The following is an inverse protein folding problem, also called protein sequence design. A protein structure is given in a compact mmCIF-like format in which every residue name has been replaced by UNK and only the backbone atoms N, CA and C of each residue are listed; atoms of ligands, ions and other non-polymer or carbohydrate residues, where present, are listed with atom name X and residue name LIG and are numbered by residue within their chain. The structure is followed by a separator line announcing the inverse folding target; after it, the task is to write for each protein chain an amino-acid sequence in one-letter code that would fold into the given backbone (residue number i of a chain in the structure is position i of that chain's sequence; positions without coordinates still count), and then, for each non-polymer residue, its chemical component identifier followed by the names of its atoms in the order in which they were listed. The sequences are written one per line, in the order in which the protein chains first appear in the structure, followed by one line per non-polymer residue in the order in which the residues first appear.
data_IF_853481555399
#
_entry.id   IF_853481555399
#
_cell.length_a   1.000
_cell.length_b   1.000
_cell.length_c   1.000
_cell.angle_alpha   90.00
_cell.angle_beta   90.00
_cell.angle_gamma   90.00
#
_symmetry.space_group_name_H-M   'P 1'
#
loop_
_entity.id
_entity.type
_entity.pdbx_description
1 polymer ?
#
# COMPACT_ATOMS: atom_id res chain seq x y z
N UNK A 1 -12.50 -24.06 -27.20
CA UNK A 1 -11.99 -22.38 -26.74
C UNK A 1 -12.82 -21.32 -27.46
N UNK A 2 -13.27 -20.38 -26.40
CA UNK A 2 -14.47 -19.37 -26.79
C UNK A 2 -13.68 -18.54 -27.86
N UNK A 3 -14.46 -17.61 -28.54
CA UNK A 3 -14.32 -16.94 -29.78
C UNK A 3 -13.54 -15.70 -28.78
N UNK A 4 -12.54 -15.12 -29.38
CA UNK A 4 -11.89 -13.97 -28.67
C UNK A 4 -11.54 -12.89 -29.53
N UNK A 5 -12.30 -11.88 -29.48
CA UNK A 5 -12.68 -10.39 -29.93
C UNK A 5 -10.78 -10.06 -30.06
N UNK A 6 -10.02 -9.31 -31.16
CA UNK A 6 -8.78 -9.20 -30.84
C UNK A 6 -8.36 -8.20 -31.61
N UNK A 7 -7.68 -7.37 -30.89
CA UNK A 7 -7.06 -5.78 -31.64
C UNK A 7 -5.64 -5.93 -32.33
N UNK A 8 -5.47 -6.04 -33.46
CA UNK A 8 -4.35 -6.52 -34.35
C UNK A 8 -3.57 -5.00 -35.08
N UNK A 9 -2.19 -4.98 -34.40
CA UNK A 9 -1.50 -3.89 -35.01
C UNK A 9 -1.35 -4.53 -36.54
N UNK A 10 -0.81 -3.61 -36.91
CA UNK A 10 0.19 -3.72 -38.65
C UNK A 10 0.97 -3.99 -37.95
N UNK A 11 1.75 -4.53 -39.15
CA UNK A 11 3.13 -4.67 -39.55
C UNK A 11 4.08 -3.11 -39.36
N UNK A 12 5.05 -3.38 -38.52
CA UNK A 12 5.97 -2.13 -38.44
C UNK A 12 5.31 -1.52 -36.81
N UNK A 13 4.51 -1.96 -36.25
CA UNK A 13 4.00 -1.30 -34.97
C UNK A 13 4.05 -2.48 -33.89
N UNK A 14 5.09 -2.82 -32.80
CA UNK A 14 5.69 -4.03 -32.48
C UNK A 14 5.19 -2.93 -30.92
N UNK A 15 5.09 -4.48 -30.34
CA UNK A 15 5.08 -4.51 -28.77
C UNK A 15 5.43 -3.47 -27.74
N UNK A 16 6.83 -3.04 -28.00
CA UNK A 16 7.62 -1.93 -27.35
C UNK A 16 7.18 -0.88 -28.24
N UNK A 17 6.41 -0.05 -28.96
CA UNK A 17 6.06 0.97 -29.55
C UNK A 17 4.31 1.27 -29.40
N UNK A 18 4.40 0.38 -28.52
CA UNK A 18 2.61 0.30 -28.01
C UNK A 18 2.84 0.78 -26.48
N UNK A 19 2.13 2.12 -26.04
CA UNK A 19 1.68 2.64 -24.72
C UNK A 19 0.37 1.83 -24.43
N UNK A 20 0.10 1.18 -23.28
CA UNK A 20 -0.89 0.92 -22.50
C UNK A 20 -1.44 1.50 -21.01
N UNK A 21 -2.54 2.37 -21.23
CA UNK A 21 -3.19 3.31 -20.03
C UNK A 21 -4.43 2.82 -19.86
N UNK A 22 -4.64 2.86 -18.77
CA UNK A 22 -6.68 2.98 -18.20
C UNK A 22 -6.46 4.52 -18.04
N UNK A 23 -7.96 4.99 -18.50
CA UNK A 23 -8.82 6.24 -18.59
C UNK A 23 -9.92 5.86 -18.56
N UNK A 24 -10.11 5.97 -17.12
CA UNK A 24 -11.51 5.51 -16.26
C UNK A 24 -11.80 4.01 -16.66
N UNK A 25 -12.83 3.77 -17.79
CA UNK A 25 -13.33 2.09 -17.71
C UNK A 25 -12.93 1.55 -19.12
N UNK A 26 -11.91 2.47 -19.95
CA UNK A 26 -11.29 2.54 -20.92
C UNK A 26 -9.99 2.20 -20.65
N UNK A 27 -9.95 1.15 -22.41
CA UNK A 27 -8.33 1.02 -22.11
C UNK A 27 -7.66 1.44 -23.12
N UNK A 28 -7.01 2.53 -23.61
CA UNK A 28 -6.32 3.26 -24.31
C UNK A 28 -4.89 2.66 -25.03
N UNK A 29 -4.64 2.68 -26.16
CA UNK A 29 -3.34 1.65 -26.63
C UNK A 29 -2.97 2.72 -27.55
N UNK A 30 -1.81 3.54 -27.46
CA UNK A 30 -1.08 4.69 -27.81
C UNK A 30 0.00 4.08 -28.62
N UNK A 31 0.53 4.91 -30.07
CA UNK A 31 1.81 4.58 -30.65
C UNK A 31 2.57 5.76 -29.99
N UNK A 32 3.82 4.94 -28.92
CA UNK A 32 4.67 5.53 -28.56
C UNK A 32 5.36 6.63 -29.53
N UNK A 33 5.72 8.32 -29.37
CA UNK A 33 6.22 9.30 -30.18
C UNK A 33 5.08 9.46 -31.64
N UNK A 34 3.96 9.43 -31.08
CA UNK A 34 2.86 9.89 -32.14
C UNK A 34 1.37 10.36 -31.60
N UNK A 35 0.46 10.78 -32.28
CA UNK A 35 -1.15 11.21 -31.32
C UNK A 35 -1.45 9.87 -32.02
N UNK A 36 -1.75 8.65 -32.45
CA UNK A 36 -1.92 7.54 -33.34
C UNK A 36 -2.55 6.47 -31.51
N UNK A 37 -3.76 6.08 -31.46
CA UNK A 37 -4.39 5.37 -30.63
C UNK A 37 -5.66 4.60 -31.18
N UNK A 38 -5.46 3.84 -30.17
CA UNK A 38 -6.81 3.02 -30.06
C UNK A 38 -7.86 3.14 -28.84
N UNK A 39 -8.62 3.45 -28.53
CA UNK A 39 -9.24 3.21 -27.15
C UNK A 39 -10.34 2.10 -27.38
N UNK A 40 -10.56 1.20 -26.32
CA UNK A 40 -11.45 0.52 -26.00
C UNK A 40 -12.36 0.82 -25.03
N UNK A 41 -13.39 0.85 -25.25
CA UNK A 41 -14.79 1.46 -24.70
C UNK A 41 -15.18 0.11 -23.77
N UNK A 42 -15.42 0.23 -22.25
CA UNK A 42 -15.79 -0.42 -21.13
C UNK A 42 -14.86 -1.63 -20.90
N UNK A 43 -13.56 -1.39 -21.57
CA UNK A 43 -12.35 -2.24 -21.41
C UNK A 43 -12.33 -2.87 -19.51
N UNK A 44 -12.39 -2.17 -18.77
CA UNK A 44 -12.59 -1.93 -17.55
C UNK A 44 -13.84 -1.75 -16.44
N UNK A 45 -15.00 -2.05 -17.61
CA UNK A 45 -16.89 -2.07 -17.18
C UNK A 45 -16.71 -2.72 -15.17
N UNK A 46 -17.00 -1.79 -14.78
CA UNK A 46 -17.48 -2.28 -13.21
C UNK A 46 -16.18 -2.60 -12.75
N UNK A 47 -14.65 -2.15 -12.80
CA UNK A 47 -13.38 -2.82 -12.54
C UNK A 47 -12.89 -3.99 -12.99
N UNK A 48 -14.48 -4.68 -13.74
CA UNK A 48 -13.96 -6.10 -14.20
C UNK A 48 -12.95 -5.66 -15.65
N UNK A 49 -11.81 -6.35 -15.97
CA UNK A 49 -11.78 -6.47 -17.55
C UNK A 49 -12.15 -7.97 -18.14
N UNK A 50 -12.77 -8.76 -16.85
CA UNK A 50 -13.22 -9.69 -17.52
C UNK A 50 -14.91 -9.99 -17.83
N UNK A 51 -15.28 -8.72 -17.47
CA UNK A 51 -16.91 -8.48 -17.54
C UNK A 51 -17.35 -9.16 -19.31
N UNK A 52 -18.27 -9.27 -19.15
CA UNK A 52 -18.99 -9.67 -20.50
C UNK A 52 -19.07 -8.37 -21.11
N UNK A 53 -18.98 -7.10 -20.86
CA UNK A 53 -18.95 -5.75 -21.46
C UNK A 53 -18.22 -5.40 -22.19
N UNK A 54 -16.84 -6.17 -21.93
CA UNK A 54 -15.53 -5.65 -22.58
C UNK A 54 -15.35 -6.55 -24.21
N UNK A 55 -15.20 -5.05 -25.16
CA UNK A 55 -15.24 -5.94 -26.39
C UNK A 55 -13.96 -6.41 -27.04
N UNK A 56 -13.24 -6.35 -26.25
CA UNK A 56 -11.49 -6.94 -26.75
C UNK A 56 -11.39 -8.17 -25.75
N UNK A 57 -10.22 -9.20 -25.91
CA UNK A 57 -9.86 -10.02 -25.32
C UNK A 57 -8.88 -10.42 -25.21
N UNK A 58 -8.01 -9.65 -26.44
CA UNK A 58 -6.16 -9.87 -27.00
C UNK A 58 -5.91 -8.71 -27.66
N UNK A 59 -4.69 -8.30 -27.70
CA UNK A 59 -4.07 -7.60 -28.84
C UNK A 59 -3.31 -8.60 -29.24
N UNK A 60 -3.09 -8.30 -30.91
CA UNK A 60 -1.38 -9.19 -31.64
C UNK A 60 -1.35 -8.45 -32.38
N UNK A 61 0.44 -8.32 -32.25
CA UNK A 61 1.47 -7.90 -33.25
C UNK A 61 1.51 -8.86 -34.17
N UNK A 62 2.35 -8.59 -35.26
CA UNK A 62 2.72 -9.12 -36.25
C UNK A 62 4.09 -10.30 -36.61
N UNK A 63 4.85 -9.94 -35.44
CA UNK A 63 6.16 -10.59 -34.81
C UNK A 63 5.20 -12.25 -33.77
N UNK A 64 4.00 -11.95 -33.87
CA UNK A 64 3.51 -13.09 -32.82
C UNK A 64 3.30 -13.27 -31.33
N UNK A 65 3.86 -11.82 -31.15
CA UNK A 65 3.45 -11.50 -29.59
C UNK A 65 1.93 -11.62 -29.65
N UNK A 66 1.21 -11.43 -28.08
CA UNK A 66 0.33 -11.30 -27.79
C UNK A 66 0.02 -10.84 -26.52
N UNK A 67 -0.87 -10.38 -26.18
CA UNK A 67 -1.24 -9.72 -25.13
C UNK A 67 -2.83 -10.03 -24.81
N UNK A 68 -3.36 -11.19 -23.54
CA UNK A 68 -3.98 -11.30 -23.07
C UNK A 68 -4.63 -10.39 -22.27
N UNK A 69 -5.95 -10.45 -21.45
CA UNK A 69 -6.85 -9.75 -20.43
C UNK A 69 -5.55 -9.24 -19.44
N UNK A 70 -4.70 -10.43 -19.15
CA UNK A 70 -4.03 -10.30 -17.55
C UNK A 70 -2.66 -9.62 -18.33
N UNK A 71 -1.91 -9.67 -19.15
CA UNK A 71 -1.06 -8.96 -20.08
C UNK A 71 -1.43 -7.53 -20.06
N UNK A 72 -2.94 -7.02 -20.41
CA UNK A 72 -3.16 -5.75 -20.71
C UNK A 72 -3.65 -4.99 -19.19
N UNK A 73 -4.07 -5.77 -18.25
CA UNK A 73 -4.10 -5.22 -16.86
C UNK A 73 -3.19 -4.65 -16.41
N UNK A 74 -1.91 -5.94 -16.09
CA UNK A 74 -0.82 -5.51 -15.67
C UNK A 74 0.28 -3.96 -16.63
N UNK A 75 -0.16 -4.24 -17.80
CA UNK A 75 0.56 -2.87 -18.66
C UNK A 75 -0.29 -1.68 -18.24
N UNK A 76 -1.18 -1.71 -17.76
CA UNK A 76 -2.28 -0.78 -17.40
C UNK A 76 -2.25 -0.20 -15.89
N UNK A 77 -1.82 -1.09 -15.11
CA UNK A 77 -1.73 -0.57 -13.69
C UNK A 77 -0.47 -0.38 -13.39
N UNK A 78 0.80 -0.31 -14.47
CA UNK A 78 1.98 0.78 -13.53
C UNK A 78 2.21 1.76 -14.88
N UNK A 79 2.49 2.63 -13.73
CA UNK A 79 2.79 4.20 -14.44
C UNK A 79 4.32 4.38 -14.24
N UNK A 80 4.71 5.54 -14.55
CA UNK A 80 5.69 5.95 -15.25
C UNK A 80 7.25 6.51 -13.45
N UNK A 81 7.20 7.59 -13.73
CA UNK A 81 7.71 8.02 -12.31
C UNK A 81 7.65 9.65 -12.17
N UNK A 82 6.47 9.89 -12.72
CA UNK A 82 6.03 11.09 -12.41
C UNK A 82 4.66 11.07 -11.44
N UNK A 83 3.96 11.64 -11.52
CA UNK A 83 2.61 12.15 -10.38
C UNK A 83 1.31 11.83 -11.14
N UNK A 84 0.86 10.24 -11.00
CA UNK A 84 0.24 9.24 -11.55
C UNK A 84 -1.06 8.64 -10.93
N UNK A 85 -1.90 8.67 -11.27
CA UNK A 85 -3.46 7.97 -10.61
C UNK A 85 -3.42 6.77 -11.85
N UNK A 86 -3.20 5.79 -10.61
CA UNK A 86 -3.59 3.99 -11.11
C UNK A 86 -4.54 3.22 -10.63
N UNK A 87 -5.38 2.87 -10.90
CA UNK A 87 -6.95 1.93 -10.60
C UNK A 87 -6.98 0.82 -11.08
N UNK A 88 -6.68 -0.34 -9.75
CA UNK A 88 -6.84 -1.58 -9.88
C UNK A 88 -8.19 -1.88 -10.70
N UNK A 89 -8.17 -3.32 -10.62
CA UNK A 89 -10.21 -4.00 -10.69
C UNK A 89 -10.83 -4.71 -9.88
N UNK A 90 -11.47 -5.27 -9.84
CA UNK A 90 -12.12 -5.87 -9.09
C UNK A 90 -11.51 -7.41 -8.55
N UNK A 91 -10.50 -7.66 -8.78
CA UNK A 91 -9.50 -9.21 -8.52
C UNK A 91 -8.07 -8.45 -7.91
N UNK A 92 -7.30 -9.68 -7.55
CA UNK A 92 -6.15 -9.32 -6.81
C UNK A 92 -5.44 -8.46 -8.24
N UNK A 93 -4.67 -7.61 -7.95
CA UNK A 93 -3.83 -6.59 -8.52
C UNK A 93 -2.33 -6.33 -7.75
N UNK A 94 -1.30 -6.07 -8.59
CA UNK A 94 0.16 -5.29 -8.25
C UNK A 94 0.14 -4.22 -8.58
N UNK A 95 -0.16 -2.72 -7.65
CA UNK A 95 -0.12 -1.44 -8.10
C UNK A 95 1.16 -0.74 -7.96
N UNK A 96 2.41 -0.24 -8.76
CA UNK A 96 3.62 0.48 -8.25
C UNK A 96 3.38 1.55 -8.96
N UNK A 97 3.12 2.95 -8.06
CA UNK A 97 3.22 4.22 -8.07
C UNK A 97 5.19 4.21 -8.62
N UNK A 98 5.96 3.77 -8.34
CA UNK A 98 7.68 4.20 -8.10
C UNK A 98 8.16 5.74 -7.29
N UNK A 99 7.53 6.30 -8.46
CA UNK A 99 8.45 8.04 -8.02
C UNK A 99 7.12 9.08 -8.70
N UNK A 100 7.29 10.01 -7.97
CA UNK A 100 6.39 10.99 -7.87
C UNK A 100 5.08 10.68 -6.82
N UNK A 101 4.14 11.80 -6.88
CA UNK A 101 3.13 11.86 -6.01
C UNK A 101 1.80 11.61 -6.25
N UNK A 102 1.61 9.96 -6.38
CA UNK A 102 1.07 8.83 -6.80
C UNK A 102 -0.51 9.11 -6.15
N UNK A 103 -1.79 8.14 -6.75
CA UNK A 103 -3.00 8.40 -6.57
C UNK A 103 -3.34 7.07 -6.26
N UNK A 104 -2.91 5.92 -5.42
CA UNK A 104 -2.99 4.41 -5.45
C UNK A 104 -4.62 3.83 -5.40
N UNK A 105 -5.28 3.25 -6.27
CA UNK A 105 -6.47 2.76 -5.37
C UNK A 105 -6.70 1.13 -6.29
N UNK A 106 -6.53 0.47 -5.26
CA UNK A 106 -6.31 -1.01 -5.22
C UNK A 106 -8.04 -1.69 -6.02
N UNK A 107 -9.25 -1.30 -5.61
CA UNK A 107 -10.15 -1.38 -5.59
C UNK A 107 -11.11 -2.20 -5.07
N UNK A 108 -10.75 -4.26 -5.54
CA UNK A 108 -11.38 -4.97 -5.41
C UNK A 108 -10.29 -6.13 -5.53
N UNK A 109 -10.64 -7.10 -4.50
CA UNK A 109 -9.61 -8.42 -4.48
C UNK A 109 -8.04 -8.25 -3.03
N UNK A 110 -7.49 -8.83 -3.60
CA UNK A 110 -6.31 -8.71 -2.45
C UNK A 110 -5.08 -8.40 -3.35
N UNK A 111 -4.76 -6.98 -3.26
CA UNK A 111 -4.02 -5.95 -3.74
C UNK A 111 -2.65 -5.85 -2.93
N UNK A 112 -1.58 -5.57 -4.01
CA UNK A 112 -0.38 -5.02 -3.58
C UNK A 112 0.02 -3.84 -4.35
N UNK A 113 0.36 -3.09 -3.41
CA UNK A 113 0.36 -1.72 -3.71
C UNK A 113 1.64 -0.86 -2.96
N UNK A 114 2.16 -0.57 -3.93
CA UNK A 114 3.61 0.10 -3.55
C UNK A 114 3.88 1.41 -4.15
N UNK A 115 3.54 2.83 -3.48
CA UNK A 115 3.79 4.22 -3.44
C UNK A 115 5.13 4.34 -4.23
N UNK A 116 6.43 4.04 -3.66
CA UNK A 116 7.76 4.16 -4.09
C UNK A 116 8.13 5.59 -3.51
N UNK A 117 8.43 6.65 -4.28
CA UNK A 117 8.85 7.76 -4.05
C UNK A 117 8.09 9.31 -4.15
N UNK A 118 7.72 9.34 -3.15
CA UNK A 118 7.28 11.15 -3.02
C UNK A 118 6.14 10.88 -1.94
N UNK A 119 4.75 11.93 -2.29
CA UNK A 119 3.93 11.77 -1.61
C UNK A 119 2.61 11.15 -1.64
N UNK A 120 2.14 9.68 -1.24
CA UNK A 120 1.48 8.82 -2.24
C UNK A 120 0.12 8.84 -1.43
N UNK A 121 -0.93 8.90 -1.99
CA UNK A 121 -2.59 8.21 -1.55
C UNK A 121 -2.84 7.14 -1.99
N UNK A 122 -2.86 6.17 -0.88
CA UNK A 122 -3.20 4.40 -1.76
C UNK A 122 -4.03 4.27 -0.61
N UNK A 123 -4.94 3.50 -1.45
CA UNK A 123 -6.56 2.99 -0.96
C UNK A 123 -6.19 1.63 -1.43
N UNK A 124 -6.61 1.04 -0.61
CA UNK A 124 -6.75 -0.83 -0.73
C UNK A 124 -8.06 -1.39 -1.16
N UNK A 125 -9.21 -0.49 -0.24
CA UNK A 125 -10.42 -0.51 -0.49
C UNK A 125 -11.00 -1.89 -0.22
N UNK A 126 -11.28 -2.86 -1.10
CA UNK A 126 -11.52 -4.29 -0.56
C UNK A 126 -11.09 -5.44 -0.89
N UNK A 127 -10.83 -6.51 0.23
CA UNK A 127 -9.93 -7.62 0.19
C UNK A 127 -8.70 -6.94 1.08
N UNK A 128 -8.03 -8.82 1.61
CA UNK A 128 -7.12 -8.25 2.05
C UNK A 128 -6.01 -7.89 1.46
N UNK A 129 -5.46 -7.13 1.70
CA UNK A 129 -4.25 -6.01 1.02
C UNK A 129 -2.92 -5.95 1.83
N UNK A 130 -2.03 -5.51 0.51
CA UNK A 130 -0.33 -5.36 1.54
C UNK A 130 0.05 -3.66 1.01
N UNK A 131 0.03 -2.88 1.61
CA UNK A 131 0.50 -1.57 1.36
C UNK A 131 1.53 -1.18 1.59
N UNK A 132 2.33 -0.68 0.82
CA UNK A 132 3.80 0.12 1.37
C UNK A 132 3.90 1.71 0.94
N UNK A 133 3.67 2.37 1.75
CA UNK A 133 4.22 4.31 0.90
C UNK A 133 5.45 4.04 0.00
N UNK A 134 6.59 3.83 1.14
CA UNK A 134 7.77 3.46 0.61
C UNK A 134 8.62 4.84 1.52
N UNK A 135 9.23 5.71 0.36
CA UNK A 135 10.39 6.82 0.84
C UNK A 135 9.19 8.36 0.69
N UNK A 136 8.67 8.73 2.13
CA UNK A 136 7.83 9.69 1.65
C UNK A 136 6.99 9.90 2.86
N UNK A 137 5.91 10.79 3.01
CA UNK A 137 5.28 10.88 3.67
C UNK A 137 3.86 10.65 3.18
N UNK A 138 3.28 9.38 3.15
CA UNK A 138 2.19 8.71 2.48
C UNK A 138 1.00 8.85 3.20
N UNK A 139 -0.09 8.61 2.32
CA UNK A 139 -1.43 8.40 3.21
C UNK A 139 -1.81 7.14 2.99
N UNK A 140 -2.04 6.12 3.31
CA UNK A 140 -2.52 4.94 3.34
C UNK A 140 -3.71 4.38 4.29
N UNK A 141 -4.96 3.94 3.66
CA UNK A 141 -6.11 3.69 3.81
C UNK A 141 -6.17 2.16 3.61
N UNK A 142 -5.90 0.78 3.93
CA UNK A 142 -6.46 -0.32 4.00
C UNK A 142 -7.90 -0.57 3.34
N UNK A 143 -8.67 -0.43 4.02
CA UNK A 143 -10.11 -0.60 3.79
C UNK A 143 -10.84 -1.55 4.42
N UNK A 144 -11.16 -2.71 3.92
CA UNK A 144 -12.29 -3.47 4.43
C UNK A 144 -11.45 -5.09 4.24
N UNK A 145 -11.38 -5.96 5.46
CA UNK A 145 -10.25 -7.04 4.73
C UNK A 145 -9.11 -7.14 5.84
N UNK A 146 -8.35 -8.19 6.23
CA UNK A 146 -7.51 -8.18 6.79
C UNK A 146 -5.82 -7.45 5.75
N UNK A 147 -5.73 -6.45 6.10
CA UNK A 147 -4.67 -5.43 5.84
C UNK A 147 -3.21 -5.34 6.18
N UNK A 148 -2.06 -5.41 5.72
CA UNK A 148 -1.09 -5.63 6.27
C UNK A 148 -0.13 -4.43 5.34
N UNK A 149 0.01 -3.17 6.52
CA UNK A 149 0.73 -2.14 6.01
C UNK A 149 2.58 -2.49 6.14
N UNK A 150 3.17 -2.32 5.46
CA UNK A 150 4.90 -2.55 5.81
C UNK A 150 5.32 -0.71 5.77
N UNK A 151 6.09 -0.98 6.79
CA UNK A 151 7.13 -0.29 7.27
C UNK A 151 8.61 -0.10 7.50
N UNK A 152 8.96 0.64 6.97
CA UNK A 152 10.91 0.49 6.97
C UNK A 152 11.69 1.44 7.48
N UNK A 153 12.54 1.74 7.56
CA UNK A 153 13.62 2.57 7.82
C UNK A 153 14.27 3.56 6.49
N UNK A 154 13.71 4.82 6.21
CA UNK A 154 14.27 5.81 5.23
C UNK A 154 12.69 5.77 4.58
N UNK A 155 11.51 5.19 5.32
CA UNK A 155 10.42 5.16 4.68
C UNK A 155 9.63 6.58 4.92
N UNK A 156 10.36 7.37 5.90
CA UNK A 156 9.39 9.05 6.72
C UNK A 156 8.54 8.79 7.12
N UNK A 157 7.62 9.61 7.03
CA UNK A 157 6.43 10.02 7.98
C UNK A 157 5.20 9.75 7.59
N UNK A 158 4.21 8.15 7.71
CA UNK A 158 3.20 7.88 7.26
C UNK A 158 2.09 8.04 7.64
N UNK A 159 1.48 8.49 7.32
CA UNK A 159 -0.67 8.13 7.89
C UNK A 159 -1.28 7.26 7.72
N UNK A 160 -1.70 6.87 8.88
CA UNK A 160 -2.55 5.28 8.63
C UNK A 160 -3.70 5.69 8.61
N UNK A 161 -4.93 5.14 8.25
CA UNK A 161 -6.41 5.09 8.67
C UNK A 161 -6.70 3.99 7.75
N UNK A 162 -7.12 3.18 9.06
CA UNK A 162 -7.63 1.71 9.50
C UNK A 162 -8.73 1.40 9.76
N UNK A 163 -10.25 2.07 8.83
CA UNK A 163 -11.82 2.25 9.31
C UNK A 163 -12.26 0.75 8.85
N UNK A 164 -11.76 -0.38 9.55
CA UNK A 164 -12.85 -1.67 9.55
C UNK A 164 -13.55 -2.15 10.80
N UNK A 165 -15.28 -2.16 10.45
CA UNK A 165 -15.71 -2.47 12.26
C UNK A 165 -15.95 -4.09 12.13
N UNK A 166 -15.71 -4.78 10.42
CA UNK A 166 -15.77 -5.92 10.70
C UNK A 166 -15.49 -6.88 11.55
N UNK A 167 -15.82 -7.96 12.44
CA UNK A 167 -15.51 -8.56 13.61
C UNK A 167 -14.80 -9.78 12.98
N UNK A 168 -14.00 -9.48 13.74
CA UNK A 168 -13.19 -11.03 13.29
C UNK A 168 -11.52 -11.11 12.65
N UNK A 169 -11.86 -9.21 11.79
CA UNK A 169 -10.92 -8.81 10.86
C UNK A 169 -9.52 -8.79 11.60
N UNK A 170 -8.26 -8.80 11.15
CA UNK A 170 -7.09 -8.49 12.08
C UNK A 170 -5.93 -7.85 11.20
N UNK A 171 -5.90 -6.34 10.88
CA UNK A 171 -4.86 -5.32 10.27
C UNK A 171 -3.24 -5.61 11.03
N UNK A 172 -2.24 -5.69 10.19
CA UNK A 172 -1.01 -6.08 10.14
C UNK A 172 -0.42 -4.61 10.12
N UNK A 173 0.41 -3.73 11.11
CA UNK A 173 1.50 -3.43 10.86
C UNK A 173 2.75 -4.20 10.99
N UNK A 174 3.76 -4.37 9.44
CA UNK A 174 4.47 -5.21 9.46
C UNK A 174 5.86 -4.30 9.72
N UNK A 175 6.82 -4.34 10.28
CA UNK A 175 8.24 -3.38 10.61
C UNK A 175 9.38 -4.72 9.47
N UNK A 176 9.44 -3.81 8.66
CA UNK A 176 10.66 -4.54 7.73
C UNK A 176 11.81 -4.81 8.73
N UNK A 177 12.78 -5.43 7.54
CA UNK A 177 14.18 -5.65 8.47
C UNK A 177 14.80 -4.69 8.89
N UNK A 178 15.67 -4.77 9.81
CA UNK A 178 16.25 -3.76 10.58
C UNK A 178 15.33 -2.95 11.65
N UNK A 179 13.99 -2.74 12.09
CA UNK A 179 13.41 -2.71 12.51
C UNK A 179 12.72 -3.04 14.13
N UNK A 180 13.66 -3.44 15.06
CA UNK A 180 13.69 -4.68 16.34
C UNK A 180 12.08 -4.19 17.01
N UNK A 181 11.65 -4.80 17.73
CA UNK A 181 10.74 -4.58 19.14
C UNK A 181 11.12 -3.48 19.87
N UNK A 182 12.47 -3.73 20.17
CA UNK A 182 13.05 -2.73 21.52
C UNK A 182 13.50 -0.91 20.73
N UNK A 183 13.16 -0.89 19.53
CA UNK A 183 13.76 0.31 18.47
C UNK A 183 12.36 1.11 18.01
N UNK A 184 11.17 0.79 18.99
CA UNK A 184 9.73 1.10 18.35
C UNK A 184 9.49 1.95 19.88
N UNK A 185 8.87 3.42 19.57
CA UNK A 185 8.60 4.32 20.82
C UNK A 185 7.00 4.54 20.17
N UNK A 186 5.99 4.17 21.25
CA UNK A 186 4.82 4.42 21.07
C UNK A 186 3.94 5.34 21.85
N UNK A 187 3.45 6.87 21.16
CA UNK A 187 3.24 7.78 21.88
C UNK A 187 1.56 8.13 21.31
N UNK A 188 0.76 8.27 22.67
CA UNK A 188 -0.41 9.10 22.07
C UNK A 188 -0.04 10.55 21.87
N UNK A 189 -0.54 11.16 20.60
CA UNK A 189 -0.48 12.91 20.25
C UNK A 189 -1.09 13.75 21.05
N UNK A 190 -0.59 14.06 21.54
CA UNK A 190 -1.29 15.57 22.63
C UNK A 190 -2.17 15.95 21.68
N UNK A 191 -3.61 15.98 21.93
CA UNK A 191 -4.54 17.11 21.98
C UNK A 191 -5.30 16.42 20.14
N UNK A 192 -4.84 15.25 20.17
CA UNK A 192 -5.06 13.80 18.90
C UNK A 192 -6.37 12.96 19.59
N UNK A 193 -6.62 12.51 18.33
CA UNK A 193 -6.80 10.80 18.65
C UNK A 193 -5.98 9.72 18.01
N UNK A 194 -5.25 10.23 17.75
CA UNK A 194 -4.17 9.26 16.99
C UNK A 194 -3.09 8.59 17.91
N UNK A 195 -2.55 7.61 17.35
CA UNK A 195 -1.33 6.83 17.85
C UNK A 195 -0.10 7.06 17.18
N UNK A 196 1.05 7.65 17.49
CA UNK A 196 2.29 7.75 16.76
C UNK A 196 3.29 6.24 16.98
N UNK A 197 3.79 5.99 16.37
CA UNK A 197 4.96 4.95 16.33
C UNK A 197 6.26 5.11 15.73
N UNK A 198 7.18 5.71 16.50
CA UNK A 198 8.34 6.19 15.94
C UNK A 198 9.62 5.27 15.72
N UNK A 199 10.73 5.06 14.89
CA UNK A 199 11.66 4.49 14.92
C UNK A 199 12.67 5.23 15.89
N UNK A 200 13.50 4.84 16.88
CA UNK A 200 13.76 5.51 17.30
C UNK A 200 15.64 5.95 16.98
N UNK A 201 15.66 7.05 17.05
CA UNK A 201 16.37 7.55 16.20
C UNK A 201 16.75 8.23 15.34
N UNK A 202 15.53 7.88 14.62
CA UNK A 202 15.58 8.19 12.84
C UNK A 202 14.17 9.41 12.77
N UNK A 203 13.92 9.91 11.83
CA UNK A 203 12.55 10.60 11.45
C UNK A 203 11.22 9.62 10.99
N UNK A 204 11.61 8.70 10.78
CA UNK A 204 11.13 7.28 10.53
C UNK A 204 9.53 7.47 11.61
N UNK A 205 8.02 7.88 11.28
CA UNK A 205 7.64 7.04 11.81
C UNK A 205 6.17 7.13 11.45
N UNK A 206 4.62 6.68 11.74
CA UNK A 206 3.64 5.87 11.20
C UNK A 206 2.68 6.48 12.32
N UNK A 207 1.85 7.59 12.10
CA UNK A 207 0.99 7.62 12.42
C UNK A 207 -0.19 7.23 12.43
N UNK A 208 -0.89 6.47 13.11
CA UNK A 208 -2.51 5.54 12.99
C UNK A 208 -3.12 6.71 13.41
N UNK A 209 -4.32 7.00 12.50
CA UNK A 209 -5.38 8.17 12.70
C UNK A 209 -6.78 7.40 13.25
N UNK A 210 -6.88 8.24 14.22
CA UNK A 210 -8.28 7.90 15.10
C UNK A 210 -8.05 6.23 15.90
N UNK A 211 -6.90 6.39 15.94
CA UNK A 211 -6.31 5.24 17.41
C UNK A 211 -7.35 5.03 18.47
N UNK A 212 -7.69 5.73 18.97
CA UNK A 212 -8.52 6.07 20.11
C UNK A 212 -9.95 6.74 20.06
N UNK A 213 -10.28 6.03 18.96
CA UNK A 213 -11.96 6.55 18.44
C UNK A 213 -12.83 5.45 19.19
N UNK A 214 -11.55 4.23 18.51
CA UNK A 214 -12.28 2.94 19.07
C UNK A 214 -11.92 1.83 18.47
N UNK A 215 -11.68 0.53 18.70
CA UNK A 215 -11.86 -0.67 18.34
C UNK A 215 -11.70 -0.61 16.50
N UNK A 216 -12.81 -0.53 16.13
CA UNK A 216 -12.58 -0.40 14.82
C UNK A 216 -12.10 0.32 14.06
N UNK A 217 -10.75 1.39 14.56
CA UNK A 217 -9.72 2.39 13.94
C UNK A 217 -8.66 1.45 14.48
N UNK A 218 -7.84 0.26 15.09
CA UNK A 218 -7.18 -0.51 15.65
C UNK A 218 -6.60 -0.77 14.54
N UNK A 219 -5.26 -1.24 14.49
CA UNK A 219 -4.02 -2.34 13.75
C UNK A 219 -4.19 -3.20 15.10
N UNK A 220 -4.95 -4.77 14.54
CA UNK A 220 -4.78 -4.97 15.52
C UNK A 220 -3.57 -5.51 15.97
N UNK A 221 -2.35 -5.84 15.07
CA UNK A 221 -0.91 -6.48 15.26
C UNK A 221 -0.11 -5.89 14.66
N UNK A 222 0.77 -5.81 15.08
CA UNK A 222 2.28 -5.02 15.25
C UNK A 222 3.25 -5.74 15.43
N UNK A 223 4.16 -6.41 13.76
CA UNK A 223 4.96 -6.91 13.68
C UNK A 223 6.37 -6.69 13.70
N UNK A 224 7.30 -6.75 14.40
CA UNK A 224 8.65 -6.79 14.53
C UNK A 224 9.84 -7.41 13.93
N UNK A 225 11.05 -6.86 13.14
CA UNK A 225 11.62 -7.48 12.62
C UNK A 225 12.44 -8.55 13.43
N UNK A 226 12.38 -8.21 15.00
CA UNK A 226 13.05 -9.98 15.49
C UNK A 226 11.90 -10.67 15.59
N UNK A 227 10.67 -10.68 14.84
CA UNK A 227 9.72 -12.01 15.07
C UNK A 227 8.85 -11.89 15.95
N UNK A 228 9.11 -10.74 17.17
CA UNK A 228 8.06 -10.38 17.98
C UNK A 228 6.24 -9.96 17.51
N UNK A 229 5.66 -10.29 18.28
CA UNK A 229 4.32 -9.78 18.04
C UNK A 229 3.53 -9.12 18.86
N UNK A 230 2.94 -7.74 18.48
CA UNK A 230 2.38 -7.23 19.75
C UNK A 230 0.95 -6.38 19.52
N UNK A 231 -0.01 -7.00 20.40
CA UNK A 231 -1.61 -6.60 20.02
C UNK A 231 -1.71 -5.15 20.32
N UNK A 232 -2.84 -4.78 19.56
CA UNK A 232 -3.32 -3.57 19.92
C UNK A 232 -3.35 -3.16 21.48
N UNK A 233 -4.30 -4.65 22.59
CA UNK A 233 -4.09 -4.14 24.07
C UNK A 233 -2.32 -4.40 25.00
N UNK A 234 -1.26 -4.51 23.68
CA UNK A 234 0.06 -4.59 24.28
C UNK A 234 0.48 -2.39 23.85
N UNK A 235 -0.01 -2.24 22.83
CA UNK A 235 -0.02 -0.91 22.43
C UNK A 235 -0.61 0.03 23.26
N UNK A 236 -1.21 -0.49 24.17
CA UNK A 236 -1.85 0.68 24.95
C UNK A 236 -1.73 0.59 26.22
N UNK A 237 -0.33 -0.70 26.64
CA UNK A 237 0.31 -1.07 27.62
C UNK A 237 1.97 -0.03 27.10
N UNK A 238 2.24 0.02 26.42
CA UNK A 238 3.48 0.35 25.98
C UNK A 238 3.26 2.30 25.63
N UNK A 239 2.70 2.90 25.31
CA UNK A 239 1.90 4.08 25.23
C UNK A 239 1.85 4.62 26.35
N UNK A 240 0.92 3.65 27.58
CA UNK A 240 1.18 4.39 28.83
C UNK A 240 2.06 4.33 29.73
N UNK A 241 3.15 3.07 29.68
CA UNK A 241 4.66 3.54 30.26
C UNK A 241 5.29 4.37 29.94
N UNK A 242 5.44 4.84 28.49
CA UNK A 242 6.36 5.73 27.56
C UNK A 242 5.87 6.96 27.58
N UNK A 243 4.54 7.07 28.29
CA UNK A 243 4.14 8.50 28.49
C UNK A 243 5.11 9.17 29.69
N UNK A 244 5.75 8.88 30.31
CA UNK A 244 6.37 9.05 31.51
C UNK A 244 7.36 10.18 30.70
N UNK A 245 8.18 9.79 29.78
CA UNK A 245 9.53 9.80 28.86
C UNK A 245 9.21 10.79 28.32
N UNK A 246 10.18 11.89 28.02
CA UNK A 246 10.42 12.40 26.75
C UNK A 246 10.98 11.14 25.37
N UNK A 247 9.96 11.45 24.21
CA UNK A 247 10.41 10.51 23.18
C UNK A 247 12.02 10.19 22.94
N UNK A 248 12.55 9.47 22.79
CA UNK A 248 14.19 9.15 22.46
C UNK A 248 14.51 10.50 21.32
N UNK A 249 15.76 10.77 21.50
CA UNK A 249 16.17 11.86 20.31
C UNK A 249 16.87 11.41 19.50
N UNK A 250 16.93 11.95 17.96
CA UNK A 250 17.35 11.72 16.69
C UNK A 250 18.91 11.10 17.19
N UNK A 251 18.75 10.21 16.53
CA UNK A 251 20.43 9.28 16.97
C UNK A 251 20.63 8.25 17.70
N UNK A 252 19.97 8.72 18.76
CA UNK A 252 19.53 6.63 19.63
C UNK A 252 19.23 5.65 18.92
N UNK A 253 19.80 5.20 18.71
CA UNK A 253 19.24 3.58 18.11
C UNK A 253 18.77 2.92 18.25
N UNK A 254 18.91 3.24 20.18
CA UNK A 254 18.08 2.11 20.85
C UNK A 254 17.28 2.93 22.15
N UNK A 255 16.41 2.68 22.89
CA UNK A 255 16.02 3.10 23.99
C UNK A 255 17.45 3.84 24.91
N UNK A 256 17.54 5.12 25.64
CA UNK A 256 18.56 5.19 26.52
C UNK A 256 18.24 4.30 27.94
N UNK A 257 19.06 3.51 28.41
CA UNK A 257 19.66 3.23 29.61
C UNK A 257 18.83 3.44 30.86
N UNK A 258 18.88 4.50 30.75
CA UNK A 258 17.51 5.03 32.13
C UNK A 258 16.22 4.76 31.70
N UNK A 259 15.71 4.16 30.35
CA UNK A 259 14.59 4.36 30.32
C UNK A 259 14.31 2.91 29.84
N UNK A 260 15.04 1.49 29.37
CA UNK A 260 15.01 0.06 29.35
C UNK A 260 14.77 -0.48 31.13
N UNK A 261 15.58 0.29 32.08
CA UNK A 261 15.33 -0.05 32.63
C UNK A 261 14.28 -0.34 33.68
N UNK A 262 13.45 0.68 33.36
CA UNK A 262 11.92 1.36 33.83
C UNK A 262 11.32 0.21 32.61
N UNK A 263 11.54 0.17 31.23
CA UNK A 263 9.99 -0.12 30.16
C UNK A 263 10.34 -1.39 30.00
N UNK A 264 11.32 -2.24 30.45
CA UNK A 264 12.17 -3.87 30.48
C UNK A 264 11.14 -4.84 30.60
N UNK A 265 10.35 -5.03 32.21
CA UNK A 265 9.42 -5.54 32.60
C UNK A 265 8.07 -5.19 31.59
N UNK A 266 7.47 -3.88 30.98
CA UNK A 266 6.47 -3.87 30.28
C UNK A 266 6.70 -4.28 29.00
N UNK A 267 8.23 -4.14 28.47
CA UNK A 267 8.31 -4.65 26.76
C UNK A 267 8.43 -6.22 26.89
N UNK A 268 8.92 -6.90 27.92
CA UNK A 268 9.06 -8.18 27.81
C UNK A 268 7.81 -8.64 28.54
N UNK A 269 6.77 -8.32 29.03
CA UNK A 269 5.36 -8.63 28.83
C UNK A 269 4.37 -8.49 28.04
N UNK A 270 4.54 -8.02 27.03
CA UNK A 270 3.50 -7.37 25.71
C UNK A 270 4.08 -7.75 24.41
N UNK A 271 5.36 -7.82 24.14
CA UNK A 271 5.67 -8.77 23.26
C UNK A 271 6.10 -9.72 22.96
N UNK A 272 5.15 -10.95 22.38
CA UNK A 272 5.27 -12.05 22.34
C UNK A 272 5.79 -12.80 21.31
#
# INVERSE_FOLDING_TARGET
EGKLNVVRFKPGVGAKDVTVQRVGDALVLGIAGTADQVTVENFFFMNDPRDTANPVQQVRFDDGTTWDIDALTNLATVDGAGDDTIEGTAGADVILGKGGNDSLYGRGGNDVLEGGAGYDLMLGESGDDVLRGGTGGDWIEGGSGNDTYLFGRGDGADGVADVDATAGNVDTLQFLPGIASDQLWFEQMAGTRNLRVSVIGTEDSITLYGWYDGAANHIEQFKAADGKTLTDAGVANLAQAMASFSPPAAGQTQLPANYQSKLETTLAANWK
#
